data_IF_403964937708
#
_entry.id   IF_403964937708
#
_cell.length_a   1.000
_cell.length_b   1.000
_cell.length_c   1.000
_cell.angle_alpha   90.00
_cell.angle_beta   90.00
_cell.angle_gamma   90.00
#
_symmetry.space_group_name_H-M   'P 1'
#
loop_
_entity.id
_entity.type
_entity.pdbx_description
1 polymer ?
#
# COMPACT_ATOMS: atom_id res chain seq x y z
N UNK A 1 32.88 21.06 25.35
CA UNK A 1 32.58 21.86 24.13
C UNK A 1 32.69 20.47 23.19
N UNK A 2 31.39 20.64 22.68
CA UNK A 2 30.98 19.86 20.86
C UNK A 2 31.21 18.10 21.16
N UNK A 3 30.44 17.70 20.58
CA UNK A 3 29.17 17.58 20.29
C UNK A 3 28.93 16.18 19.75
N UNK A 4 27.14 15.83 20.44
CA UNK A 4 26.79 14.47 20.05
C UNK A 4 25.20 15.06 19.74
N UNK A 5 24.92 15.99 19.12
CA UNK A 5 23.91 16.09 18.35
C UNK A 5 22.95 15.02 17.29
N UNK A 6 22.79 13.94 18.50
CA UNK A 6 21.95 12.93 17.80
C UNK A 6 20.75 13.24 17.01
N UNK A 7 20.43 13.20 16.08
CA UNK A 7 19.41 13.96 15.10
C UNK A 7 18.20 13.43 16.12
N UNK A 8 17.53 14.74 15.79
CA UNK A 8 15.75 14.91 16.53
C UNK A 8 15.19 14.09 15.67
N UNK A 9 15.07 12.89 15.53
CA UNK A 9 13.67 12.60 14.46
C UNK A 9 12.71 13.06 15.08
N UNK A 10 11.91 14.05 14.42
CA UNK A 10 10.82 14.99 14.58
C UNK A 10 9.70 14.07 15.08
N UNK A 11 9.54 14.07 16.48
CA UNK A 11 8.42 13.42 17.29
C UNK A 11 6.81 13.91 16.77
N UNK A 12 6.76 15.18 16.29
CA UNK A 12 5.89 15.95 16.00
C UNK A 12 5.49 15.52 14.71
N UNK A 13 3.99 14.82 14.84
CA UNK A 13 2.89 14.58 13.50
C UNK A 13 2.85 15.75 12.33
N UNK A 14 3.22 15.23 11.06
CA UNK A 14 3.46 15.47 9.71
C UNK A 14 2.03 16.03 9.36
N UNK A 15 0.82 15.01 9.72
CA UNK A 15 -0.24 15.18 9.56
C UNK A 15 -1.22 15.28 10.82
N UNK A 16 -2.20 15.95 10.85
CA UNK A 16 -3.09 16.22 11.97
C UNK A 16 -5.07 15.83 11.44
N UNK A 17 -5.49 14.37 11.88
CA UNK A 17 -6.54 14.44 11.24
C UNK A 17 -7.47 14.86 12.90
N UNK A 18 -7.08 14.49 13.70
CA UNK A 18 -7.69 14.79 14.95
C UNK A 18 -6.50 14.88 16.36
N UNK A 19 -6.76 16.61 16.41
CA UNK A 19 -5.66 17.17 17.21
C UNK A 19 -5.77 16.44 18.75
N UNK A 20 -6.63 15.99 19.33
CA UNK A 20 -6.91 14.85 20.04
C UNK A 20 -6.52 13.53 20.17
N UNK A 21 -6.29 13.10 18.98
CA UNK A 21 -5.71 11.63 18.62
C UNK A 21 -4.83 11.21 19.39
N UNK A 22 -5.10 9.86 19.93
CA UNK A 22 -4.00 9.58 20.83
C UNK A 22 -3.42 8.11 19.51
N UNK A 23 -3.36 7.93 18.11
CA UNK A 23 -2.87 7.62 17.89
C UNK A 23 -1.56 8.08 16.75
N UNK A 24 -0.28 7.71 16.48
CA UNK A 24 0.70 8.30 15.65
C UNK A 24 0.81 6.92 14.76
N UNK A 25 0.32 7.20 13.61
CA UNK A 25 0.58 5.85 12.66
C UNK A 25 2.04 6.85 11.73
N UNK A 26 2.76 6.05 11.71
CA UNK A 26 4.21 6.04 11.05
C UNK A 26 4.47 5.11 9.81
N UNK A 27 4.31 6.17 8.70
CA UNK A 27 4.39 5.47 7.27
C UNK A 27 5.75 5.15 6.88
N UNK A 28 6.16 4.21 6.46
CA UNK A 28 7.22 3.91 6.54
C UNK A 28 7.41 3.74 4.76
N UNK A 29 8.80 3.56 4.49
CA UNK A 29 8.67 3.83 2.75
C UNK A 29 7.21 4.20 2.03
N UNK A 30 6.56 5.23 2.54
CA UNK A 30 5.81 5.70 1.63
C UNK A 30 6.08 5.95 0.07
N UNK A 31 4.86 5.78 -0.68
CA UNK A 31 4.66 5.82 -2.17
C UNK A 31 5.86 4.93 -2.34
N UNK A 32 5.81 3.61 -2.39
CA UNK A 32 6.72 2.28 -2.44
C UNK A 32 5.73 1.88 -3.98
N UNK A 33 6.62 1.12 -4.41
CA UNK A 33 6.23 0.57 -5.75
C UNK A 33 5.19 -0.22 -5.76
N UNK A 34 4.10 0.08 -6.55
CA UNK A 34 2.66 -1.01 -6.71
C UNK A 34 2.57 -1.39 -8.15
N UNK A 35 1.70 -2.94 -8.01
CA UNK A 35 1.87 -3.14 -9.15
C UNK A 35 2.67 -3.46 -10.37
N UNK A 36 3.80 -3.53 -9.92
CA UNK A 36 5.03 -3.66 -11.11
C UNK A 36 4.77 -5.23 -11.47
N UNK A 37 5.52 -5.30 -12.83
CA UNK A 37 5.97 -7.08 -12.74
C UNK A 37 7.46 -7.65 -11.67
N UNK A 38 7.02 -8.61 -11.70
CA UNK A 38 8.50 -9.13 -10.69
C UNK A 38 9.06 -8.93 -11.90
N UNK A 39 10.43 -8.56 -11.84
CA UNK A 39 11.79 -8.38 -12.39
C UNK A 39 11.93 -9.98 -12.02
N UNK A 40 12.18 -10.99 -13.52
CA UNK A 40 12.98 -12.02 -13.35
C UNK A 40 14.13 -11.88 -13.01
N UNK A 41 14.07 -12.30 -11.74
CA UNK A 41 15.63 -12.45 -10.72
C UNK A 41 16.79 -13.56 -11.35
N UNK A 42 17.35 -13.05 -12.24
CA UNK A 42 18.37 -13.72 -13.31
C UNK A 42 19.50 -14.46 -12.26
N UNK A 43 19.24 -15.55 -12.12
CA UNK A 43 20.32 -16.45 -11.68
C UNK A 43 20.56 -16.37 -10.09
N UNK A 44 20.34 -17.10 -9.20
CA UNK A 44 20.99 -17.78 -8.36
C UNK A 44 20.78 -19.52 -8.18
N UNK A 45 21.83 -19.58 -8.84
CA UNK A 45 22.68 -21.37 -8.51
C UNK A 45 23.72 -20.83 -8.17
N UNK A 46 24.04 -22.13 -6.67
CA UNK A 46 25.32 -22.11 -5.82
C UNK A 46 26.32 -22.89 -6.84
N UNK A 47 27.35 -22.41 -7.36
CA UNK A 47 27.99 -22.94 -7.97
C UNK A 47 29.53 -22.68 -7.75
N UNK A 48 30.16 -22.83 -6.51
CA UNK A 48 31.58 -23.25 -6.48
C UNK A 48 32.75 -22.46 -6.89
N UNK A 49 33.25 -21.61 -5.96
CA UNK A 49 35.10 -21.23 -6.13
C UNK A 49 35.70 -21.90 -6.99
N UNK A 50 36.27 -21.01 -7.63
CA UNK A 50 37.86 -21.17 -8.19
C UNK A 50 38.25 -20.01 -8.11
N UNK A 51 39.77 -19.61 -7.66
CA UNK A 51 40.69 -18.13 -7.80
C UNK A 51 41.10 -18.42 -9.17
N UNK A 52 41.58 -17.17 -9.57
CA UNK A 52 42.29 -16.46 -10.24
C UNK A 52 42.38 -14.89 -9.73
N UNK A 53 43.67 -14.21 -9.36
CA UNK A 53 43.62 -12.68 -9.29
C UNK A 53 44.49 -12.56 -10.21
N UNK A 54 44.21 -10.95 -10.57
CA UNK A 54 44.89 -10.20 -10.54
C UNK A 54 44.72 -8.99 -10.98
N UNK A 55 44.98 -7.17 -10.05
CA UNK A 55 44.20 -5.86 -10.40
C UNK A 55 45.56 -5.58 -10.80
N UNK A 56 45.33 -4.38 -11.28
CA UNK A 56 44.61 -3.13 -10.29
C UNK A 56 43.91 -1.77 -11.66
N UNK A 57 42.89 -1.33 -10.95
CA UNK A 57 43.08 0.31 -10.67
C UNK A 57 42.18 0.88 -12.03
N UNK A 58 41.16 1.51 -11.48
CA UNK A 58 41.10 3.44 -12.21
C UNK A 58 39.80 3.67 -10.99
N UNK A 59 40.50 4.55 -10.29
CA UNK A 59 39.65 5.55 -9.39
C UNK A 59 38.76 6.44 -10.14
N UNK A 60 37.30 6.47 -10.38
CA UNK A 60 36.67 7.40 -10.66
C UNK A 60 35.52 7.34 -9.36
N UNK A 61 35.75 8.21 -8.68
CA UNK A 61 34.80 8.69 -7.75
C UNK A 61 34.19 9.57 -8.16
N UNK A 62 32.58 9.24 -8.90
CA UNK A 62 31.86 10.00 -9.43
C UNK A 62 31.21 10.58 -7.91
N UNK A 63 30.61 12.18 -7.39
CA UNK A 63 29.91 12.57 -6.58
C UNK A 63 28.43 11.89 -6.33
N UNK A 64 28.79 11.10 -5.26
CA UNK A 64 26.88 11.25 -5.15
C UNK A 64 26.33 12.10 -4.48
N UNK A 65 25.67 13.04 -5.42
CA UNK A 65 24.68 13.79 -4.64
C UNK A 65 23.96 12.94 -2.93
N UNK A 66 24.36 14.54 -2.12
CA UNK A 66 23.62 13.39 -0.71
C UNK A 66 21.84 13.04 -0.94
N UNK A 67 21.41 11.68 -1.03
CA UNK A 67 20.12 11.09 -0.97
C UNK A 67 19.74 11.85 0.11
N UNK A 68 18.55 13.07 -0.52
CA UNK A 68 17.63 13.12 0.44
C UNK A 68 16.88 12.31 1.62
N UNK A 69 17.15 12.64 2.96
CA UNK A 69 16.63 11.63 3.23
C UNK A 69 15.06 11.42 3.63
N UNK A 70 14.60 10.86 3.03
CA UNK A 70 12.61 10.72 2.82
C UNK A 70 12.38 10.62 4.23
N UNK A 71 12.17 11.75 5.16
CA UNK A 71 11.17 11.78 6.14
C UNK A 71 10.07 10.76 6.26
N UNK A 72 9.71 9.78 7.02
CA UNK A 72 8.38 9.31 7.35
C UNK A 72 7.28 10.19 7.43
N UNK A 73 6.56 9.48 7.01
CA UNK A 73 4.86 10.92 7.62
C UNK A 73 4.42 10.30 8.87
N UNK A 74 4.21 10.93 9.76
CA UNK A 74 3.77 10.85 10.70
C UNK A 74 2.14 11.19 11.40
N UNK A 75 1.29 10.80 11.09
CA UNK A 75 -0.35 10.75 10.96
C UNK A 75 -0.95 10.69 12.29
N UNK A 76 -1.14 11.57 12.58
CA UNK A 76 -2.45 11.54 14.04
C UNK A 76 -3.66 11.77 13.69
N UNK A 77 -4.15 10.37 14.38
CA UNK A 77 -5.71 10.23 14.39
C UNK A 77 -6.00 9.30 15.62
N UNK A 78 -7.44 9.15 15.57
CA UNK A 78 -8.26 9.27 16.86
C UNK A 78 -8.42 7.42 16.85
N UNK A 79 -7.95 6.65 18.04
CA UNK A 79 -7.89 5.75 18.68
C UNK A 79 -9.54 5.45 17.67
N UNK A 80 -10.52 5.96 18.39
CA UNK A 80 -11.89 5.83 18.48
C UNK A 80 -12.53 5.31 16.92
N UNK A 81 -12.38 6.31 16.20
CA UNK A 81 -12.65 5.84 14.58
C UNK A 81 -12.01 4.96 14.15
N UNK A 82 -10.58 4.69 14.62
CA UNK A 82 -9.72 3.55 13.91
C UNK A 82 -10.47 2.28 14.54
N UNK A 83 -11.30 2.07 15.51
CA UNK A 83 -11.58 0.69 16.52
C UNK A 83 -12.98 0.75 15.55
N UNK A 84 -13.88 1.88 15.32
CA UNK A 84 -15.12 1.84 15.00
C UNK A 84 -15.38 1.23 13.52
N UNK A 85 -14.47 1.67 12.62
CA UNK A 85 -14.13 1.52 11.42
C UNK A 85 -13.83 0.58 10.81
N UNK A 86 -12.73 -0.53 11.18
CA UNK A 86 -11.58 -1.41 11.19
C UNK A 86 -11.41 -2.37 12.12
N UNK A 87 -12.00 -3.77 11.69
CA UNK A 87 -11.68 -4.83 12.44
C UNK A 87 -9.94 -5.07 12.81
N UNK A 88 -9.30 -5.08 11.54
CA UNK A 88 -7.96 -4.87 12.36
C UNK A 88 -7.33 -4.35 13.56
N UNK A 89 -7.81 -2.59 13.17
CA UNK A 89 -7.74 -2.07 14.42
C UNK A 89 -8.26 -2.24 15.50
N UNK A 90 -9.40 -2.23 15.65
CA UNK A 90 -10.08 -2.90 16.66
C UNK A 90 -9.46 -4.34 17.44
N UNK A 91 -8.90 -5.31 16.22
CA UNK A 91 -8.31 -6.39 17.79
C UNK A 91 -6.85 -5.97 17.94
N UNK A 92 -6.37 -4.86 17.22
CA UNK A 92 -4.76 -4.16 17.53
C UNK A 92 -4.78 -2.82 18.95
N UNK A 93 -5.47 -2.17 18.41
CA UNK A 93 -5.68 -1.54 19.56
C UNK A 93 -6.60 -1.93 20.70
N UNK A 94 -7.70 -2.89 20.87
CA UNK A 94 -8.22 -3.18 22.25
C UNK A 94 -7.61 -4.72 22.54
N UNK A 95 -6.83 -5.38 21.95
CA UNK A 95 -6.57 -6.58 22.35
C UNK A 95 -5.38 -6.60 23.17
N UNK A 96 -4.87 -7.83 23.41
CA UNK A 96 -3.66 -8.07 24.05
C UNK A 96 -2.47 -7.68 23.50
N UNK A 97 -2.31 -7.04 22.52
CA UNK A 97 -1.09 -6.10 21.90
C UNK A 97 -0.06 -5.42 22.54
N UNK A 98 0.75 -5.15 22.02
CA UNK A 98 1.44 -3.90 23.13
C UNK A 98 0.99 -2.42 22.70
N UNK A 99 0.64 -2.39 21.35
CA UNK A 99 -0.19 -1.46 21.26
C UNK A 99 -1.48 -0.96 22.45
N UNK A 100 -2.19 -2.00 22.88
CA UNK A 100 -3.22 -1.67 23.73
C UNK A 100 -2.84 -1.22 25.21
N UNK A 101 -1.57 -1.64 25.22
CA UNK A 101 -0.95 -1.06 27.38
C UNK A 101 -0.55 0.31 26.44
N UNK A 102 0.20 0.75 25.64
CA UNK A 102 0.63 1.71 25.20
C UNK A 102 -0.33 2.86 25.19
N UNK A 103 -1.61 2.35 24.66
CA UNK A 103 -2.86 3.94 23.96
C UNK A 103 -3.46 3.79 26.29
N UNK A 104 -3.37 2.79 27.11
CA UNK A 104 -3.24 3.19 28.17
C UNK A 104 -2.54 3.67 28.91
N UNK A 105 -1.54 4.05 28.53
CA UNK A 105 -0.68 4.68 28.52
C UNK A 105 -0.68 6.37 28.33
N UNK A 106 -1.90 7.02 27.29
CA UNK A 106 -2.21 8.13 26.59
C UNK A 106 -2.08 8.12 25.43
N UNK A 107 -1.01 7.40 24.56
CA UNK A 107 -1.20 7.05 22.91
C UNK A 107 0.03 6.25 22.72
N UNK A 108 0.25 5.80 21.34
CA UNK A 108 0.25 4.83 20.98
C UNK A 108 0.96 5.04 19.46
N UNK A 109 2.06 4.26 18.86
CA UNK A 109 2.81 4.57 17.61
C UNK A 109 2.45 3.21 17.42
N UNK A 110 1.85 3.05 15.93
CA UNK A 110 1.88 1.90 14.71
C UNK A 110 2.33 2.42 13.54
N UNK A 111 3.14 1.49 13.16
CA UNK A 111 3.31 1.24 11.75
C UNK A 111 2.99 0.76 10.41
N UNK A 112 2.98 1.35 9.72
CA UNK A 112 2.46 1.37 7.94
C UNK A 112 3.36 1.01 7.71
N UNK A 113 3.84 0.35 6.55
CA UNK A 113 4.44 0.08 5.14
C UNK A 113 4.13 0.18 4.28
N UNK A 114 4.61 0.31 2.95
CA UNK A 114 4.40 1.13 1.89
C UNK A 114 3.52 1.11 1.39
N UNK A 115 2.18 1.64 2.09
CA UNK A 115 1.21 2.77 1.43
C UNK A 115 2.15 3.49 0.49
N UNK A 116 0.95 4.18 -0.21
CA UNK A 116 1.12 5.25 -0.62
C UNK A 116 0.00 6.57 0.18
N UNK A 117 1.06 7.29 0.32
CA UNK A 117 0.94 8.26 1.24
C UNK A 117 -0.73 9.04 0.76
N UNK A 118 -1.37 8.89 -0.36
CA UNK A 118 -2.26 9.70 -0.84
C UNK A 118 -3.30 8.84 -0.88
N UNK A 119 -3.43 7.74 -0.90
CA UNK A 119 -4.51 6.67 -1.06
C UNK A 119 -4.56 6.37 0.52
N UNK A 120 -3.68 6.46 1.15
CA UNK A 120 -3.61 6.11 2.93
C UNK A 120 -4.41 7.64 3.33
N UNK A 121 -4.06 8.61 3.11
CA UNK A 121 -4.95 9.58 3.84
C UNK A 121 -6.29 9.60 3.31
N UNK A 122 -6.49 9.33 2.02
CA UNK A 122 -8.06 8.84 1.22
C UNK A 122 -8.92 8.21 2.64
N UNK A 123 -8.35 7.30 2.70
CA UNK A 123 -9.16 6.16 3.71
C UNK A 123 -9.12 6.42 5.25
N UNK A 124 -7.90 6.90 5.80
CA UNK A 124 -8.08 7.45 7.06
C UNK A 124 -9.09 8.96 7.21
N UNK A 125 -9.31 9.58 5.72
CA UNK A 125 -10.20 11.02 5.89
C UNK A 125 -11.35 10.50 6.21
N UNK A 126 -11.83 9.11 5.23
CA UNK A 126 -13.46 8.40 5.16
C UNK A 126 -13.37 7.91 6.71
N UNK A 127 -12.25 7.04 7.44
CA UNK A 127 -12.61 6.79 8.76
C UNK A 127 -12.98 7.78 9.57
N UNK A 128 -12.31 8.80 9.55
CA UNK A 128 -12.26 10.02 10.17
C UNK A 128 -13.60 10.96 9.99
N UNK A 129 -14.88 10.79 8.95
CA UNK A 129 -15.99 11.50 8.34
C UNK A 129 -15.56 12.36 7.82
N UNK A 130 -14.43 12.57 7.33
CA UNK A 130 -14.08 14.08 6.61
C UNK A 130 -14.20 14.27 5.17
N UNK A 131 -15.15 13.93 4.56
CA UNK A 131 -15.20 13.25 3.19
C UNK A 131 -15.17 14.75 2.53
N UNK A 132 -15.80 16.15 3.02
CA UNK A 132 -14.43 17.23 2.37
C UNK A 132 -13.15 17.31 1.67
N UNK A 133 -12.47 16.82 2.53
CA UNK A 133 -10.80 16.16 2.08
C UNK A 133 -10.91 15.43 1.25
N UNK A 134 -11.96 14.32 0.99
CA UNK A 134 -11.56 13.17 -0.03
C UNK A 134 -12.35 13.60 -1.56
N UNK A 135 -11.24 13.35 -2.37
CA UNK A 135 -11.59 13.90 -3.53
C UNK A 135 -12.86 13.17 -4.47
N UNK A 136 -13.16 14.23 -5.15
CA UNK A 136 -14.70 13.40 -5.91
C UNK A 136 -14.15 12.78 -6.92
N UNK A 137 -13.46 12.43 -7.79
CA UNK A 137 -12.30 11.52 -8.84
C UNK A 137 -11.26 11.33 -8.49
N UNK A 138 -11.01 10.04 -8.51
CA UNK A 138 -9.25 9.47 -8.72
C UNK A 138 -9.28 8.83 -9.86
N UNK A 139 -7.84 8.68 -9.80
CA UNK A 139 -7.33 7.63 -10.79
C UNK A 139 -7.41 6.17 -10.77
N UNK A 140 -7.87 5.63 -11.74
CA UNK A 140 -7.41 4.13 -11.63
C UNK A 140 -6.49 3.35 -10.58
N UNK A 141 -5.31 3.95 -10.80
CA UNK A 141 -4.35 3.60 -9.24
C UNK A 141 -4.28 4.07 -8.32
N UNK A 142 -5.11 5.25 -7.82
CA UNK A 142 -5.22 5.39 -6.42
C UNK A 142 -6.72 4.97 -6.12
N UNK A 143 -7.42 4.31 -6.84
CA UNK A 143 -8.78 3.52 -6.42
C UNK A 143 -8.35 2.08 -6.24
N UNK A 144 -7.17 1.74 -7.34
CA UNK A 144 -6.63 0.31 -7.03
C UNK A 144 -5.86 0.07 -5.50
N UNK A 145 -5.01 1.21 -5.22
CA UNK A 145 -4.13 1.33 -4.41
C UNK A 145 -5.67 1.46 -2.74
N UNK A 146 -6.32 2.56 -2.55
CA UNK A 146 -7.08 2.50 -1.88
C UNK A 146 -8.04 1.32 -1.40
N UNK A 147 -8.81 0.46 -2.56
CA UNK A 147 -9.00 -1.06 -2.28
C UNK A 147 -7.96 -1.99 -1.48
N UNK A 148 -6.89 -1.76 -2.43
CA UNK A 148 -5.89 -2.67 -1.42
C UNK A 148 -5.89 -2.43 0.24
N UNK A 149 -5.75 -1.31 0.72
CA UNK A 149 -5.56 -0.72 1.71
C UNK A 149 -7.03 -1.17 2.79
N UNK A 150 -7.81 -0.89 2.09
CA UNK A 150 -9.49 -0.80 2.56
C UNK A 150 -9.73 -2.51 3.09
N UNK A 151 -9.17 -3.00 1.88
CA UNK A 151 -9.33 -4.56 2.18
C UNK A 151 -8.23 -4.91 3.25
N UNK A 152 -6.80 -4.29 3.12
CA UNK A 152 -6.37 -5.50 4.71
C UNK A 152 -6.32 -4.21 5.44
N UNK A 153 -7.13 -3.34 5.87
CA UNK A 153 -7.15 -2.96 7.08
C UNK A 153 -8.59 -3.64 7.62
N UNK A 154 -9.48 -4.10 6.24
CA UNK A 154 -10.97 -4.72 6.56
C UNK A 154 -11.89 -3.74 6.99
N UNK A 155 -12.11 -2.64 6.45
CA UNK A 155 -12.62 -1.51 6.72
C UNK A 155 -13.49 -1.53 5.34
N UNK A 156 -14.14 -2.21 4.44
CA UNK A 156 -15.00 -1.86 3.27
C UNK A 156 -15.93 -1.11 3.53
N UNK A 157 -16.84 -0.96 4.48
CA UNK A 157 -17.93 0.38 4.96
C UNK A 157 -17.40 1.27 4.90
N UNK A 158 -16.56 2.12 4.87
CA UNK A 158 -16.40 3.26 4.95
C UNK A 158 -16.25 4.33 3.40
N UNK A 159 -15.89 3.36 2.22
CA UNK A 159 -16.33 3.42 0.48
C UNK A 159 -17.77 3.58 0.04
N UNK A 160 -18.62 3.20 1.43
CA UNK A 160 -19.62 2.77 0.46
C UNK A 160 -20.54 4.28 0.39
N UNK A 161 -20.03 4.92 0.54
CA UNK A 161 -20.90 6.61 0.22
C UNK A 161 -19.64 7.43 -1.29
N UNK A 162 -18.38 6.71 -1.33
CA UNK A 162 -17.79 7.04 -2.16
C UNK A 162 -17.41 6.51 -3.68
N UNK A 163 -17.96 4.81 -3.31
CA UNK A 163 -17.65 4.29 -4.62
C UNK A 163 -18.62 4.19 -5.52
N UNK A 164 -19.84 4.76 -5.96
CA UNK A 164 -21.04 4.96 -7.07
C UNK A 164 -20.01 6.21 -8.09
N UNK A 165 -19.67 7.18 -7.75
CA UNK A 165 -19.21 8.54 -7.80
C UNK A 165 -17.42 7.73 -8.35
N UNK A 166 -16.64 7.06 -7.96
CA UNK A 166 -15.89 6.78 -8.51
C UNK A 166 -15.43 5.57 -9.94
N UNK A 167 -16.74 4.62 -8.88
CA UNK A 167 -17.03 3.81 -10.30
C UNK A 167 -17.62 4.00 -11.61
N UNK A 168 -18.48 5.20 -11.15
CA UNK A 168 -18.70 5.63 -12.78
C UNK A 168 -17.84 6.70 -13.46
N UNK A 169 -16.95 6.99 -12.63
CA UNK A 169 -15.94 7.74 -13.55
C UNK A 169 -14.79 6.86 -14.35
N UNK A 170 -14.76 5.52 -14.17
CA UNK A 170 -13.77 4.25 -14.14
C UNK A 170 -15.06 3.86 -15.52
N UNK A 171 -15.91 4.26 -15.59
CA UNK A 171 -16.71 3.09 -16.61
C UNK A 171 -16.54 4.58 -17.77
N UNK A 172 -16.42 5.52 -17.67
CA UNK A 172 -16.36 6.73 -18.51
C UNK A 172 -14.78 6.27 -19.50
N UNK A 173 -13.69 5.92 -18.71
CA UNK A 173 -12.51 5.49 -19.62
C UNK A 173 -12.11 3.71 -20.15
N UNK A 174 -12.66 3.88 -20.75
CA UNK A 174 -13.09 2.65 -21.86
C UNK A 174 -11.68 2.14 -22.53
N UNK A 175 -10.68 2.79 -22.49
CA UNK A 175 -9.53 2.27 -23.24
C UNK A 175 -8.47 1.51 -22.13
N UNK A 176 -8.20 0.19 -22.17
CA UNK A 176 -7.51 -0.31 -21.33
C UNK A 176 -5.96 0.49 -21.76
N UNK A 177 -5.31 0.38 -21.37
CA UNK A 177 -3.64 1.39 -21.79
C UNK A 177 -3.07 0.08 -21.45
N UNK A 178 -2.62 -0.39 -21.16
CA UNK A 178 -1.43 -1.59 -20.62
C UNK A 178 -1.81 -2.74 -19.71
N UNK A 179 -1.25 -3.72 -19.58
CA UNK A 179 -1.18 -5.12 -19.07
C UNK A 179 -1.22 -4.90 -17.66
N UNK A 180 -0.74 -3.53 -16.93
CA UNK A 180 -0.50 -3.12 -15.74
C UNK A 180 -1.94 -2.69 -15.59
N UNK A 181 -2.14 -1.88 -16.54
CA UNK A 181 -3.88 -1.21 -16.23
C UNK A 181 -4.64 -1.91 -16.18
N UNK A 182 -5.50 -3.30 -17.00
CA UNK A 182 -5.78 -3.75 -17.24
C UNK A 182 -6.01 -5.30 -15.41
N UNK A 183 -4.47 -5.40 -15.21
CA UNK A 183 -4.72 -5.90 -13.92
C UNK A 183 -5.38 -4.62 -12.88
N UNK A 184 -5.01 -3.55 -12.95
CA UNK A 184 -5.54 -2.70 -11.55
C UNK A 184 -6.97 -2.10 -11.88
N UNK A 185 -7.78 -2.92 -13.08
CA UNK A 185 -9.05 -2.81 -13.04
C UNK A 185 -9.93 -3.83 -13.15
N UNK A 186 -9.32 -5.09 -13.05
CA UNK A 186 -9.60 -6.36 -12.26
C UNK A 186 -9.62 -6.52 -11.00
N UNK A 187 -8.69 -5.58 -10.50
CA UNK A 187 -8.90 -5.55 -8.54
C UNK A 187 -9.80 -4.92 -8.41
N UNK A 188 -9.68 -3.94 -9.28
CA UNK A 188 -11.03 -2.90 -9.01
C UNK A 188 -12.93 -3.48 -9.05
N UNK A 189 -12.41 -4.36 -10.04
CA UNK A 189 -13.97 -4.61 -10.50
C UNK A 189 -14.80 -6.25 -9.57
N UNK A 190 -13.20 -6.51 -9.25
CA UNK A 190 -13.46 -7.56 -8.11
C UNK A 190 -13.70 -7.13 -6.82
N UNK A 191 -12.91 -6.25 -6.06
CA UNK A 191 -13.10 -5.36 -4.70
C UNK A 191 -14.45 -4.59 -4.66
N UNK A 192 -14.77 -4.17 -5.37
CA UNK A 192 -16.14 -3.58 -5.83
C UNK A 192 -16.87 -4.55 -6.21
N UNK A 193 -16.82 -6.05 -6.50
CA UNK A 193 -18.06 -6.93 -6.85
C UNK A 193 -18.92 -6.12 -8.19
N UNK A 194 -17.79 -5.61 -9.34
CA UNK A 194 -18.57 -5.39 -10.06
C UNK A 194 -18.55 -6.16 -11.60
N UNK A 195 -19.69 -7.02 -11.34
CA UNK A 195 -19.82 -8.44 -11.84
C UNK A 195 -19.68 -8.16 -13.39
N UNK A 196 -20.29 -7.52 -14.40
CA UNK A 196 -20.34 -7.14 -15.30
C UNK A 196 -18.70 -7.04 -15.95
N UNK A 197 -18.15 -6.20 -15.52
CA UNK A 197 -16.77 -5.68 -15.81
C UNK A 197 -16.21 -6.44 -15.51
N UNK A 198 -16.22 -7.43 -14.58
CA UNK A 198 -14.84 -8.35 -13.70
C UNK A 198 -14.95 -9.59 -15.32
N UNK A 199 -16.53 -10.14 -15.53
CA UNK A 199 -16.32 -10.74 -16.79
C UNK A 199 -15.57 -10.53 -18.15
N UNK A 200 -15.89 -9.37 -18.36
CA UNK A 200 -15.63 -8.66 -19.18
C UNK A 200 -13.96 -8.42 -19.43
N UNK A 201 -13.33 -8.42 -18.24
CA UNK A 201 -11.77 -8.24 -18.38
C UNK A 201 -11.37 -9.30 -18.09
N UNK A 202 -11.95 -10.40 -17.40
CA UNK A 202 -11.19 -11.93 -17.10
C UNK A 202 -11.49 -12.68 -18.64
N UNK A 203 -12.82 -12.13 -19.58
CA UNK A 203 -12.72 -13.08 -20.72
C UNK A 203 -11.44 -12.36 -21.56
N UNK A 204 -11.26 -10.82 -21.86
CA UNK A 204 -10.25 -9.94 -22.44
C UNK A 204 -8.71 -11.05 -22.29
N UNK A 205 -8.83 -11.19 -20.69
CA UNK A 205 -7.53 -11.81 -20.36
C UNK A 205 -7.24 -13.15 -20.94
N UNK A 206 -8.11 -13.71 -20.79
CA UNK A 206 -7.98 -14.99 -21.44
C UNK A 206 -7.95 -15.30 -22.68
N UNK A 207 -8.37 -14.66 -23.87
CA UNK A 207 -8.56 -14.40 -24.78
C UNK A 207 -7.33 -13.94 -25.52
N UNK A 208 -6.43 -13.59 -24.67
CA UNK A 208 -5.09 -12.30 -25.04
C UNK A 208 -3.81 -13.39 -24.41
N UNK A 209 -4.11 -13.74 -23.74
CA UNK A 209 -3.18 -14.71 -22.67
C UNK A 209 -2.23 -15.61 -23.25
N UNK A 210 -1.26 -15.96 -23.84
CA UNK A 210 -0.06 -16.30 -24.06
C UNK A 210 0.61 -16.97 -23.08
N UNK A 211 0.63 -16.56 -21.98
CA UNK A 211 1.09 -17.05 -20.69
C UNK A 211 0.42 -17.17 -19.08
N UNK A 212 1.01 -17.68 -18.23
CA UNK A 212 0.42 -17.45 -17.13
C UNK A 212 -0.29 -16.27 -16.50
N UNK A 213 -0.73 -15.78 -15.65
CA UNK A 213 -1.39 -14.51 -15.59
C UNK A 213 -0.86 -13.97 -14.01
N UNK A 214 0.01 -12.76 -13.99
CA UNK A 214 1.14 -12.76 -12.61
C UNK A 214 -0.50 -11.48 -12.18
N UNK A 215 -0.51 -11.87 -10.87
CA UNK A 215 -1.43 -11.01 -9.65
C UNK A 215 -0.34 -9.54 -9.23
N UNK A 216 0.57 -9.43 -9.86
CA UNK A 216 1.68 -8.18 -9.67
C UNK A 216 1.57 -8.15 -8.02
N UNK A 217 1.28 -8.72 -7.01
CA UNK A 217 1.26 -8.05 -5.76
C UNK A 217 -0.30 -7.37 -5.56
N UNK A 218 -1.53 -7.51 -6.31
CA UNK A 218 -2.83 -7.29 -6.38
C UNK A 218 -3.20 -8.51 -5.28
N UNK A 219 -4.42 -8.06 -4.46
CA UNK A 219 -5.10 -9.13 -3.37
C UNK A 219 -6.46 -9.78 -4.30
N UNK A 220 -5.95 -10.04 -5.38
CA UNK A 220 -6.83 -10.97 -6.33
C UNK A 220 -6.74 -13.04 -5.90
N UNK A 221 -7.70 -13.41 -5.74
CA UNK A 221 -7.47 -14.69 -5.63
C UNK A 221 -6.73 -15.67 -6.14
N UNK A 222 -5.77 -16.18 -5.66
CA UNK A 222 -5.18 -17.57 -6.78
C UNK A 222 -6.21 -18.28 -7.69
N UNK A 223 -7.85 -18.50 -6.83
CA UNK A 223 -8.22 -19.28 -7.84
C UNK A 223 -8.28 -18.55 -9.76
N UNK A 224 -8.40 -17.19 -9.33
CA UNK A 224 -9.03 -16.08 -10.91
C UNK A 224 -7.10 -16.84 -11.72
N UNK A 225 -5.90 -16.74 -11.23
CA UNK A 225 -4.79 -16.01 -11.28
C UNK A 225 -3.94 -17.84 -11.63
N UNK A 226 -4.18 -18.26 -12.70
CA UNK A 226 -3.37 -20.24 -13.16
C UNK A 226 -2.53 -20.04 -11.71
N UNK A 227 -2.48 -21.12 -11.40
CA UNK A 227 -1.85 -21.75 -10.26
C UNK A 227 -0.55 -21.17 -9.92
N UNK A 228 0.22 -19.89 -8.88
CA UNK A 228 1.40 -19.49 -8.82
C UNK A 228 1.28 -20.41 -7.57
N UNK A 229 1.94 -21.52 -7.15
CA UNK A 229 2.28 -22.06 -6.00
C UNK A 229 3.74 -21.15 -5.40
N UNK A 230 3.09 -20.46 -4.44
CA UNK A 230 3.99 -19.46 -3.21
C UNK A 230 3.52 -19.05 -2.34
N UNK A 231 3.65 -19.26 -1.00
CA UNK A 231 3.59 -19.22 0.49
C UNK A 231 2.18 -18.64 0.63
N UNK A 232 1.23 -19.16 1.00
CA UNK A 232 0.46 -18.01 2.12
C UNK A 232 1.35 -17.96 3.57
N UNK A 233 1.63 -16.70 4.25
CA UNK A 233 2.03 -16.59 5.33
C UNK A 233 0.39 -16.02 6.08
N UNK A 234 0.44 -17.22 6.63
CA UNK A 234 -0.52 -17.04 7.65
C UNK A 234 -0.35 -16.06 8.56
N UNK A 235 -1.42 -15.54 8.49
CA UNK A 235 -1.19 -14.17 9.53
C UNK A 235 -3.29 -14.22 10.29
#
# INVERSE_FOLDING_TARGET
>A
MEKLSSLNLTTTPTHILDPDGEVIIILRNADAPFAYEPEEIPGKTPEKTEKTAEEPASDETTPQEPSAVKSEPRIQVSAKHMIFASSFFKKSLTGGWKETKDLQQGSVEIIADDWDLQAFMIVLYAIHGQFKKVPQTVSVEILAKVAVIVDYYDCKDVLYLLQDKWIDSLAKLSVIRSSRDLMLRLWISYFFQLSTNFKELTSSIMSSATDSIVARGLPIPATFIGKEEHNTLNY
#
